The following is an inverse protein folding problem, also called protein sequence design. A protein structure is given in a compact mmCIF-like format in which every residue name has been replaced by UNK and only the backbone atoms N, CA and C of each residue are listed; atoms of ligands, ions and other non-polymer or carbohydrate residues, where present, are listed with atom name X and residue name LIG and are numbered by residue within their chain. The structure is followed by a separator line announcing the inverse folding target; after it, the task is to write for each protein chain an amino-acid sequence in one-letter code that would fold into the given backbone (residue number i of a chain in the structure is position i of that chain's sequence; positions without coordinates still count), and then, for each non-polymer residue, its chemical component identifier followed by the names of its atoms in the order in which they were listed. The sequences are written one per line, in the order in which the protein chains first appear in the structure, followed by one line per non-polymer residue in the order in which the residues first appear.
data_IF_568341194660
#
_entry.id   IF_568341194660
#
_cell.length_a   1.000
_cell.length_b   1.000
_cell.length_c   1.000
_cell.angle_alpha   90.00
_cell.angle_beta   90.00
_cell.angle_gamma   90.00
#
_symmetry.space_group_name_H-M   'P 1'
#
loop_
_entity.id
_entity.type
_entity.pdbx_description
1 polymer ?
#
# COMPACT_ATOMS: atom_id res chain seq x y z
N UNK A 1 -4.44 2.95 -15.33
CA UNK A 1 -5.76 3.37 -14.09
C UNK A 1 -6.10 1.75 -13.29
N UNK A 2 -5.82 1.60 -11.83
CA UNK A 2 -5.87 0.79 -11.59
C UNK A 2 -7.49 -0.08 -10.92
N UNK A 3 -8.37 1.04 -11.26
CA UNK A 3 -9.49 1.19 -10.73
C UNK A 3 -10.43 2.07 -11.49
N UNK A 4 -11.76 1.70 -11.45
CA UNK A 4 -12.54 3.15 -12.20
C UNK A 4 -13.63 2.90 -10.78
N UNK A 5 -14.06 3.55 -9.84
CA UNK A 5 -15.44 3.03 -9.57
C UNK A 5 -16.54 4.50 -9.87
N UNK A 6 -17.90 3.69 -9.85
CA UNK A 6 -18.83 4.93 -10.11
C UNK A 6 -19.66 5.12 -8.37
N UNK A 7 -19.83 5.86 -7.86
CA UNK A 7 -20.32 6.14 -6.46
C UNK A 7 -22.12 6.49 -7.25
N UNK A 8 -22.69 5.65 -6.03
CA UNK A 8 -24.20 5.76 -5.95
C UNK A 8 -24.74 7.46 -5.43
N UNK A 9 -25.70 8.36 -6.09
CA UNK A 9 -25.69 9.41 -4.97
C UNK A 9 -26.55 8.49 -3.35
N UNK A 10 -26.36 9.08 -2.68
CA UNK A 10 -26.50 8.70 -1.21
C UNK A 10 -28.20 8.85 -0.78
N UNK A 11 -29.23 8.39 -0.96
CA UNK A 11 -30.09 8.63 -0.16
C UNK A 11 -30.41 7.76 1.14
N UNK A 12 -29.85 6.88 1.25
CA UNK A 12 -30.10 5.88 2.26
C UNK A 12 -28.94 5.57 2.97
N UNK A 13 -28.92 4.66 4.81
CA UNK A 13 -27.73 4.28 5.16
C UNK A 13 -26.91 3.17 4.37
N UNK A 14 -27.79 2.30 3.45
CA UNK A 14 -27.67 1.22 2.57
C UNK A 14 -26.54 2.11 1.42
N UNK A 15 -26.85 3.08 0.73
CA UNK A 15 -26.10 3.47 -0.40
C UNK A 15 -24.66 4.39 0.62
N UNK A 16 -25.05 4.72 1.53
CA UNK A 16 -23.51 5.53 2.02
C UNK A 16 -22.91 4.20 3.06
N UNK A 17 -23.06 3.05 3.21
CA UNK A 17 -22.45 2.34 3.75
C UNK A 17 -21.78 1.75 1.85
N UNK A 18 -22.42 1.74 1.08
CA UNK A 18 -22.12 0.71 -0.26
C UNK A 18 -21.17 1.95 -0.59
N UNK A 19 -21.47 3.32 -0.81
CA UNK A 19 -20.21 4.40 -1.00
C UNK A 19 -18.72 4.41 -0.22
N UNK A 20 -19.00 4.41 0.96
CA UNK A 20 -17.99 4.33 1.78
C UNK A 20 -16.80 2.73 1.20
N UNK A 21 -17.75 1.62 1.64
CA UNK A 21 -17.18 0.49 0.99
C UNK A 21 -16.40 0.85 -0.64
N UNK A 22 -17.07 0.96 -1.61
CA UNK A 22 -16.07 1.43 -2.83
C UNK A 22 -15.20 2.66 -2.58
N UNK A 23 -15.38 3.46 -2.42
CA UNK A 23 -14.09 4.45 -1.86
C UNK A 23 -12.89 3.96 -0.95
N UNK A 24 -13.20 2.84 -0.06
CA UNK A 24 -12.26 2.21 0.76
C UNK A 24 -11.31 1.15 -0.29
N UNK A 25 -12.32 0.54 -1.63
CA UNK A 25 -11.77 -0.51 -1.97
C UNK A 25 -10.65 0.34 -3.66
N UNK A 26 -11.05 1.36 -4.06
CA UNK A 26 -10.25 2.22 -4.57
C UNK A 26 -9.11 3.17 -3.83
N UNK A 27 -9.37 3.40 -2.75
CA UNK A 27 -8.13 3.84 -2.00
C UNK A 27 -7.42 2.51 -1.78
N UNK A 28 -7.39 1.82 -1.32
CA UNK A 28 -6.78 0.10 -1.07
C UNK A 28 -6.10 -0.08 -2.52
N UNK A 29 -6.80 -0.16 -3.84
CA UNK A 29 -5.96 -0.67 -5.00
C UNK A 29 -5.07 0.06 -4.96
N UNK A 30 -4.85 1.53 -5.40
CA UNK A 30 -3.88 2.96 -4.99
C UNK A 30 -1.96 1.93 -4.85
N UNK A 31 -2.36 1.00 -4.02
CA UNK A 31 -1.00 0.63 -3.27
C UNK A 31 -1.35 -1.19 -3.54
N UNK A 32 -1.88 -1.67 -3.60
CA UNK A 32 -2.35 -3.06 -4.15
C UNK A 32 -1.28 -3.57 -5.39
N UNK A 33 -0.33 -4.23 -5.53
CA UNK A 33 0.91 -5.04 -6.17
C UNK A 33 1.33 -3.77 -6.97
N UNK A 34 1.78 -3.04 -6.09
CA UNK A 34 2.42 -1.40 -6.69
C UNK A 34 1.88 -0.50 -6.73
N UNK A 35 2.26 0.88 -7.19
CA UNK A 35 1.61 2.27 -7.19
C UNK A 35 0.84 2.48 -7.83
N UNK A 36 -0.55 2.98 -7.99
CA UNK A 36 -1.14 3.27 -9.73
C UNK A 36 -2.33 3.81 -8.55
N UNK A 37 -2.70 4.88 -10.37
CA UNK A 37 -3.52 5.70 -9.45
C UNK A 37 -4.87 5.45 -10.16
N UNK A 38 -6.00 5.49 -9.07
CA UNK A 38 -7.91 5.20 -9.51
C UNK A 38 -8.43 6.07 -9.95
N UNK A 39 -9.94 5.72 -10.46
CA UNK A 39 -10.85 7.23 -10.73
C UNK A 39 -12.29 7.14 -10.32
N UNK A 40 -12.31 7.78 -9.15
CA UNK A 40 -13.57 7.97 -8.61
C UNK A 40 -14.39 8.94 -8.94
N UNK A 41 -15.96 8.40 -9.74
CA UNK A 41 -16.85 9.26 -10.82
C UNK A 41 -17.69 9.68 -9.25
N UNK A 42 -18.10 10.70 -8.96
CA UNK A 42 -18.86 11.56 -8.14
C UNK A 42 -20.28 12.12 -8.64
N UNK A 43 -21.49 11.08 -8.70
CA UNK A 43 -22.62 12.29 -8.77
C UNK A 43 -22.86 13.26 -7.99
N UNK A 44 -22.84 14.25 -8.52
CA UNK A 44 -23.42 15.61 -8.09
C UNK A 44 -24.63 16.13 -8.39
N UNK A 45 -25.81 15.72 -7.46
CA UNK A 45 -26.83 16.62 -7.63
C UNK A 45 -27.15 18.17 -7.34
N UNK A 46 -27.94 18.28 -7.81
CA UNK A 46 -28.18 19.96 -7.59
C UNK A 46 -28.97 19.84 -6.09
N UNK A 47 -28.76 21.03 -4.99
CA UNK A 47 -28.10 22.34 -5.61
C UNK A 47 -26.55 22.10 -4.57
N UNK A 48 -26.05 22.17 -5.42
CA UNK A 48 -24.25 21.53 -5.37
C UNK A 48 -23.41 22.53 -4.28
N UNK A 49 -23.52 23.48 -4.02
CA UNK A 49 -22.82 24.53 -3.51
C UNK A 49 -23.55 25.03 -1.39
N UNK A 50 -24.20 24.40 -1.52
CA UNK A 50 -24.64 24.14 0.19
C UNK A 50 -24.37 23.39 0.98
N UNK A 51 -22.68 24.09 1.57
CA UNK A 51 -21.62 23.50 2.50
C UNK A 51 -22.47 23.57 3.76
N UNK A 52 -23.51 22.82 4.34
CA UNK A 52 -24.15 23.33 5.63
C UNK A 52 -23.14 22.39 6.92
N UNK A 53 -22.11 21.91 6.27
CA UNK A 53 -21.73 20.83 7.22
C UNK A 53 -20.31 21.97 7.74
N UNK A 54 -20.16 22.12 9.26
CA UNK A 54 -19.36 22.60 9.87
C UNK A 54 -17.83 21.96 9.76
N UNK A 55 -18.21 20.51 10.39
CA UNK A 55 -17.25 19.19 10.58
C UNK A 55 -17.18 18.14 9.47
N UNK A 56 -16.24 17.71 8.42
CA UNK A 56 -16.35 16.42 8.33
C UNK A 56 -17.16 15.28 9.34
N UNK A 57 -17.96 13.91 8.79
CA UNK A 57 -18.82 13.20 9.48
C UNK A 57 -17.22 12.37 9.84
N UNK A 58 -17.35 11.32 11.11
CA UNK A 58 -16.87 10.02 11.32
C UNK A 58 -17.31 9.04 10.00
N UNK A 59 -16.17 8.34 9.42
CA UNK A 59 -16.11 7.67 8.66
C UNK A 59 -15.50 6.62 8.66
N UNK A 60 -15.68 4.89 8.45
CA UNK A 60 -15.68 4.09 8.69
C UNK A 60 -14.24 3.69 7.64
N UNK A 61 -12.77 3.34 8.01
CA UNK A 61 -11.67 3.30 7.45
C UNK A 61 -11.74 1.92 7.14
N UNK A 62 -11.35 0.91 5.83
CA UNK A 62 -10.93 -0.18 5.91
C UNK A 62 -9.70 -0.52 5.62
N UNK A 63 -8.67 -1.10 6.34
CA UNK A 63 -7.54 -1.11 5.82
C UNK A 63 -7.22 -2.76 5.50
N UNK A 64 -6.14 -3.13 4.81
CA UNK A 64 -5.92 -3.98 4.15
C UNK A 64 -4.82 -4.35 5.41
N UNK A 65 -5.47 -5.87 6.02
CA UNK A 65 -4.65 -6.42 6.68
C UNK A 65 -3.15 -7.23 5.79
N UNK A 66 -1.98 -7.28 5.98
CA UNK A 66 -0.75 -7.26 5.54
C UNK A 66 -0.17 -8.61 6.13
N UNK A 67 -1.17 -9.20 6.95
CA UNK A 67 -0.08 -10.84 7.48
C UNK A 67 0.98 -10.51 8.48
N UNK A 68 1.18 -11.11 9.49
CA UNK A 68 2.41 -10.86 10.02
C UNK A 68 3.47 -10.91 9.08
N UNK A 69 4.73 -9.83 9.33
CA UNK A 69 5.51 -9.29 8.70
C UNK A 69 6.17 -10.67 7.74
N UNK A 70 6.60 -10.06 6.26
CA UNK A 70 7.23 -10.95 5.49
C UNK A 70 8.57 -11.07 5.78
N UNK A 71 9.03 -10.64 6.92
CA UNK A 71 10.27 -10.73 7.48
C UNK A 71 10.57 -11.13 9.31
N UNK A 72 9.02 -12.13 9.37
CA UNK A 72 8.98 -13.26 10.25
C UNK A 72 9.40 -14.36 9.53
N UNK A 73 9.63 -14.50 8.37
CA UNK A 73 10.06 -15.64 7.43
C UNK A 73 11.78 -15.50 8.45
N UNK A 74 12.06 -16.99 8.50
CA UNK A 74 13.12 -17.13 9.43
C UNK A 74 14.41 -17.40 8.19
N UNK A 75 15.75 -15.96 7.83
CA UNK A 75 16.21 -16.24 7.15
C UNK A 75 17.37 -16.81 7.43
N UNK A 76 18.12 -17.57 8.52
CA UNK A 76 19.16 -17.68 8.68
C UNK A 76 19.35 -19.04 7.94
N UNK A 77 18.74 -19.86 7.43
CA UNK A 77 18.95 -20.83 6.44
C UNK A 77 19.70 -20.22 5.16
N UNK A 78 19.06 -19.31 4.65
CA UNK A 78 19.55 -18.28 3.43
C UNK A 78 21.01 -18.10 3.72
N UNK A 79 20.95 -16.93 4.68
CA UNK A 79 22.32 -16.34 5.17
C UNK A 79 23.33 -17.28 5.06
N UNK A 80 23.36 -18.16 5.78
CA UNK A 80 24.10 -19.64 5.71
C UNK A 80 24.65 -20.11 4.88
N UNK A 81 23.70 -20.10 3.48
CA UNK A 81 23.56 -20.82 2.34
C UNK A 81 24.55 -19.70 1.58
N UNK A 82 24.69 -18.30 2.01
CA UNK A 82 25.22 -17.54 1.33
C UNK A 82 26.35 -16.90 1.60
N UNK A 83 26.81 -17.40 2.78
CA UNK A 83 28.00 -17.24 3.23
C UNK A 83 28.82 -18.40 3.45
N UNK A 84 28.81 -19.56 2.43
CA UNK A 84 29.67 -20.52 2.04
C UNK A 84 29.84 -20.16 1.02
N UNK A 85 29.64 -19.18 0.36
CA UNK A 85 30.30 -18.83 -1.22
C UNK A 85 31.19 -18.28 -1.04
N UNK A 86 32.45 -18.03 -1.21
CA UNK A 86 33.65 -16.99 -1.61
C UNK A 86 33.59 -15.85 -2.19
N UNK A 87 33.01 -15.93 -3.71
CA UNK A 87 32.66 -15.06 -4.53
C UNK A 87 31.08 -14.43 -4.64
N UNK A 88 30.69 -13.51 -4.36
CA UNK A 88 29.19 -12.92 -4.27
C UNK A 88 28.93 -11.95 -5.24
N UNK A 89 28.03 -12.19 -5.97
CA UNK A 89 27.66 -11.14 -6.96
C UNK A 89 26.48 -10.89 -6.48
N UNK A 90 25.95 -9.32 -6.17
CA UNK A 90 24.22 -9.45 -6.39
C UNK A 90 24.12 -8.09 -7.40
N UNK A 91 22.80 -8.34 -7.76
CA UNK A 91 22.75 -7.86 -8.92
C UNK A 91 21.08 -7.21 -8.17
N UNK A 92 21.08 -6.11 -8.45
CA UNK A 92 20.16 -5.41 -8.11
C UNK A 92 19.55 -4.52 -9.34
N UNK A 93 17.61 -4.40 -9.27
CA UNK A 93 17.25 -4.04 -10.20
C UNK A 93 16.41 -2.70 -9.71
N UNK A 94 15.89 -1.84 -10.24
CA UNK A 94 15.28 -0.72 -9.92
C UNK A 94 13.55 -1.23 -9.33
N UNK A 95 13.81 -1.08 -7.78
CA UNK A 95 12.47 -1.96 -6.99
C UNK A 95 11.86 0.01 -6.63
N UNK A 96 10.56 -0.34 -6.68
CA UNK A 96 9.57 0.61 -6.22
C UNK A 96 9.06 0.40 -5.17
N UNK A 97 9.77 0.86 -4.56
CA UNK A 97 9.65 0.78 -3.01
C UNK A 97 9.99 2.51 -2.37
N UNK A 98 9.60 3.56 -2.45
CA UNK A 98 9.90 4.60 -1.94
C UNK A 98 9.91 4.77 -0.27
N UNK A 99 9.31 3.36 0.18
CA UNK A 99 9.08 3.86 1.62
C UNK A 99 9.89 3.21 2.26
N UNK A 100 11.14 2.31 2.15
CA UNK A 100 11.53 1.20 2.55
C UNK A 100 13.35 0.90 2.58
N UNK A 101 13.40 2.32 2.01
CA UNK A 101 14.91 2.58 1.25
C UNK A 101 15.77 3.05 2.81
N UNK A 102 15.12 3.89 4.00
CA UNK A 102 16.50 3.25 5.02
C UNK A 102 16.73 2.60 5.81
N UNK A 103 18.03 2.29 5.70
CA UNK A 103 19.02 1.26 6.68
C UNK A 103 18.63 0.34 6.41
N UNK A 104 18.23 -0.96 5.96
CA UNK A 104 17.98 -2.18 5.84
C UNK A 104 19.24 -3.16 4.69
N UNK A 105 19.24 -2.28 4.11
CA UNK A 105 19.74 -3.09 2.90
C UNK A 105 21.59 -3.12 3.00
N UNK A 106 21.97 -2.15 3.52
CA UNK A 106 23.14 -1.38 4.10
C UNK A 106 23.38 -2.92 5.17
N UNK A 107 22.77 -3.46 5.98
CA UNK A 107 23.34 -4.13 7.05
C UNK A 107 23.73 -5.54 6.19
N UNK A 108 22.59 -5.98 5.41
CA UNK A 108 22.56 -7.16 5.11
C UNK A 108 24.03 -7.18 4.00
N UNK A 109 23.92 -6.20 3.29
CA UNK A 109 25.24 -6.30 2.39
C UNK A 109 26.31 -6.13 3.05
N UNK A 110 26.93 -5.15 4.37
CA UNK A 110 28.13 -5.10 4.84
C UNK A 110 28.14 -5.98 5.56
N UNK A 111 27.69 -7.35 5.91
CA UNK A 111 28.04 -8.19 7.24
C UNK A 111 29.35 -9.26 6.65
N UNK A 112 30.03 -8.69 5.38
CA UNK A 112 31.15 -9.74 5.61
C UNK A 112 32.23 -9.08 4.45
N UNK A 113 32.22 -7.63 4.36
CA UNK A 113 33.15 -6.45 3.77
C UNK A 113 34.17 -6.09 4.73
N UNK A 114 34.66 -7.18 5.39
CA UNK A 114 36.05 -6.78 6.28
C UNK A 114 37.19 -7.84 5.24
N UNK A 115 37.91 -6.84 4.55
CA UNK A 115 39.34 -7.77 4.19
C UNK A 115 40.04 -7.99 5.63
N UNK A 116 40.98 -8.70 5.20
CA UNK A 116 41.87 -9.14 5.96
C UNK A 116 42.95 -8.13 5.68
#
# INVERSE_FOLDING_TARGET
VKMSVNLPEVHTEEDEWFCNRLINEAILETTHHGKGPVHINVPISEPIYRFTAKTLPEVRVITRYQGLSVYDRDYKELIERLNKYNKRMVVVGQMNLIYLFEEKICETALINISPG
#
